data_IF_981412215759
#
_entry.id   IF_981412215759
#
_cell.length_a   1.000
_cell.length_b   1.000
_cell.length_c   1.000
_cell.angle_alpha   90.00
_cell.angle_beta   90.00
_cell.angle_gamma   90.00
#
_symmetry.space_group_name_H-M   'P 1'
#
loop_
_entity.id
_entity.type
_entity.pdbx_description
1 polymer ?
#
# COMPACT_ATOMS: atom_id res chain seq x y z
N UNK A 1 36.23 28.63 -51.54
CA UNK A 1 37.12 28.89 -50.30
C UNK A 1 36.34 29.12 -49.00
N UNK A 2 36.31 28.16 -48.51
CA UNK A 2 36.85 27.14 -47.65
C UNK A 2 37.46 27.90 -46.57
N UNK A 3 36.87 27.54 -45.01
CA UNK A 3 37.50 26.87 -44.29
C UNK A 3 36.75 26.33 -43.47
N UNK A 4 37.16 24.63 -43.04
CA UNK A 4 36.72 23.50 -42.32
C UNK A 4 37.63 24.60 -40.78
N UNK A 5 37.35 23.79 -39.68
CA UNK A 5 37.82 23.15 -38.95
C UNK A 5 37.40 22.35 -37.64
N UNK A 6 36.68 21.22 -37.63
CA UNK A 6 36.64 20.60 -36.85
C UNK A 6 37.42 20.24 -35.46
N UNK A 7 37.13 19.68 -34.55
CA UNK A 7 37.76 19.36 -33.66
C UNK A 7 37.36 18.00 -32.52
N UNK A 8 37.47 16.80 -32.72
CA UNK A 8 37.33 15.64 -31.90
C UNK A 8 38.22 15.43 -30.92
N UNK A 9 37.60 14.59 -29.66
CA UNK A 9 38.34 13.97 -29.51
C UNK A 9 37.92 12.97 -28.63
N UNK A 10 38.27 11.64 -28.99
CA UNK A 10 37.48 10.31 -28.11
C UNK A 10 39.01 9.52 -27.19
N UNK A 11 38.80 8.24 -27.07
CA UNK A 11 39.66 7.71 -25.81
C UNK A 11 39.26 7.58 -24.36
N UNK A 12 39.06 7.02 -24.17
CA UNK A 12 39.85 5.52 -23.84
C UNK A 12 38.87 4.15 -22.73
N UNK A 13 38.65 3.03 -22.82
CA UNK A 13 38.32 1.88 -22.34
C UNK A 13 39.45 1.38 -21.64
N UNK A 14 39.27 1.48 -20.12
CA UNK A 14 39.43 0.90 -19.48
C UNK A 14 39.13 -0.32 -18.48
N UNK A 15 39.24 -1.20 -18.99
CA UNK A 15 39.12 -2.94 -18.18
C UNK A 15 39.93 -3.11 -17.02
N UNK A 16 39.99 -3.47 -16.10
CA UNK A 16 41.00 -3.61 -15.06
C UNK A 16 40.31 -5.06 -14.18
N UNK A 17 40.88 -6.20 -14.54
CA UNK A 17 41.00 -7.62 -13.72
C UNK A 17 41.78 -7.79 -13.22
N UNK A 18 41.54 -7.67 -12.03
CA UNK A 18 42.76 -8.59 -10.94
C UNK A 18 42.70 -9.48 -9.72
N UNK A 19 42.71 -10.97 -9.41
CA UNK A 19 43.36 -11.11 -9.02
C UNK A 19 42.65 -11.57 -7.40
N UNK A 20 41.90 -13.02 -7.29
CA UNK A 20 42.22 -13.90 -6.43
C UNK A 20 43.15 -13.59 -5.04
N UNK A 21 42.88 -13.71 -4.06
CA UNK A 21 44.00 -14.32 -2.90
C UNK A 21 43.69 -15.77 -2.29
N UNK A 22 45.14 -16.75 -2.32
CA UNK A 22 44.76 -17.71 -1.36
C UNK A 22 45.84 -17.84 -0.36
N UNK A 23 45.50 -18.16 0.77
CA UNK A 23 46.51 -18.85 1.76
C UNK A 23 46.01 -19.00 3.22
N UNK A 24 45.73 -20.51 3.27
CA UNK A 24 46.68 -21.05 4.48
C UNK A 24 46.93 -21.06 5.47
N UNK A 25 46.41 -21.65 6.61
CA UNK A 25 47.21 -21.96 8.04
C UNK A 25 46.18 -23.52 8.23
N UNK A 26 47.35 -24.35 8.41
CA UNK A 26 46.56 -25.61 9.18
C UNK A 26 47.37 -25.71 10.67
N UNK A 27 46.64 -26.18 11.84
CA UNK A 27 47.28 -26.94 13.05
C UNK A 27 45.99 -27.14 14.25
N UNK A 28 46.05 -28.46 14.69
CA UNK A 28 46.48 -29.69 14.92
C UNK A 28 45.94 -30.24 15.55
N UNK A 29 45.99 -32.08 15.59
CA UNK A 29 45.85 -32.81 16.04
C UNK A 29 45.24 -33.36 17.61
N UNK A 30 44.69 -34.30 18.23
CA UNK A 30 44.94 -34.65 19.53
C UNK A 30 44.25 -36.49 19.28
N UNK A 31 45.02 -37.20 19.14
CA UNK A 31 44.30 -38.95 18.84
C UNK A 31 44.29 -39.36 20.63
N UNK A 32 43.67 -40.42 21.24
CA UNK A 32 44.26 -41.27 22.27
C UNK A 32 42.96 -41.98 21.99
N UNK A 33 43.59 -43.49 21.34
CA UNK A 33 42.54 -44.54 21.64
C UNK A 33 42.37 -45.44 22.49
N UNK A 34 41.15 -46.59 23.01
CA UNK A 34 41.69 -48.06 22.77
C UNK A 34 40.10 -48.11 23.15
N UNK A 35 39.13 -49.04 22.76
CA UNK A 35 38.15 -50.19 23.37
C UNK A 35 38.58 -51.24 23.94
N UNK A 36 37.53 -51.82 24.81
CA UNK A 36 37.23 -53.42 24.21
C UNK A 36 35.62 -53.68 24.44
N UNK A 37 34.84 -53.85 23.09
CA UNK A 37 34.12 -55.04 23.11
C UNK A 37 32.55 -54.72 24.47
N UNK A 38 31.92 -54.98 23.34
CA UNK A 38 30.30 -55.71 23.27
C UNK A 38 29.73 -56.24 24.52
N UNK A 39 28.89 -56.73 25.52
CA UNK A 39 27.84 -56.79 24.55
C UNK A 39 26.92 -56.12 26.18
N UNK A 40 25.42 -55.71 26.35
CA UNK A 40 24.37 -55.96 26.73
C UNK A 40 23.53 -54.70 26.45
N UNK A 41 22.35 -54.82 25.37
CA UNK A 41 20.96 -54.57 25.29
C UNK A 41 20.85 -52.70 25.22
N UNK A 42 20.23 -52.03 24.32
CA UNK A 42 20.33 -50.67 24.43
C UNK A 42 18.96 -50.34 24.90
N UNK A 43 19.06 -48.99 25.92
CA UNK A 43 17.83 -48.07 26.51
C UNK A 43 16.81 -47.84 25.02
N UNK A 44 15.27 -48.20 24.92
CA UNK A 44 14.68 -47.77 23.94
C UNK A 44 14.94 -46.26 23.37
N UNK A 45 15.11 -45.82 21.98
CA UNK A 45 14.75 -44.82 21.74
C UNK A 45 13.37 -44.14 22.08
N UNK A 46 13.41 -43.19 22.81
CA UNK A 46 12.78 -42.01 23.82
C UNK A 46 12.28 -41.47 22.11
N UNK A 47 11.21 -41.50 21.59
CA UNK A 47 10.34 -40.69 20.83
C UNK A 47 11.25 -39.53 20.13
N UNK A 48 12.09 -39.57 18.78
CA UNK A 48 11.87 -38.60 18.19
C UNK A 48 10.78 -38.29 17.35
N UNK A 49 10.32 -37.28 17.87
CA UNK A 49 9.41 -36.68 17.44
C UNK A 49 10.06 -35.57 16.52
N UNK A 50 10.02 -36.17 15.28
CA UNK A 50 10.54 -35.35 14.10
C UNK A 50 10.35 -33.78 14.64
N UNK A 51 11.08 -33.06 14.76
CA UNK A 51 11.06 -31.37 14.39
C UNK A 51 10.88 -31.31 12.86
N UNK A 52 9.69 -30.96 13.26
CA UNK A 52 8.97 -30.05 12.13
C UNK A 52 9.52 -28.54 12.16
N UNK A 53 10.54 -27.84 11.29
CA UNK A 53 10.77 -26.82 11.38
C UNK A 53 9.34 -26.03 11.40
N UNK A 54 9.55 -25.17 12.68
CA UNK A 54 8.00 -24.80 12.96
C UNK A 54 8.63 -23.10 11.90
N UNK A 55 7.53 -23.60 11.12
CA UNK A 55 7.45 -22.73 9.82
C UNK A 55 6.19 -21.29 10.93
N UNK A 56 7.01 -21.27 11.81
CA UNK A 56 6.19 -19.56 12.55
C UNK A 56 5.71 -18.52 11.42
N UNK A 57 5.06 -18.66 10.39
CA UNK A 57 4.26 -18.18 9.48
C UNK A 57 3.32 -17.16 10.94
N UNK A 58 4.04 -16.34 11.62
CA UNK A 58 2.64 -15.24 12.24
C UNK A 58 1.94 -15.13 11.81
N UNK A 59 0.96 -15.18 12.61
CA UNK A 59 -0.96 -14.82 12.56
C UNK A 59 -0.42 -13.58 12.13
N UNK A 60 0.74 -12.30 12.93
CA UNK A 60 0.67 -11.20 12.89
C UNK A 60 0.96 -10.48 11.30
N UNK A 61 1.22 -11.75 10.71
CA UNK A 61 1.62 -10.65 8.84
C UNK A 61 0.45 -10.88 8.25
N UNK A 62 -1.00 -11.24 8.88
CA UNK A 62 -2.34 -11.49 8.37
C UNK A 62 -3.07 -9.58 8.50
N UNK A 63 -3.69 -8.73 7.35
CA UNK A 63 -4.48 -7.76 7.54
C UNK A 63 -6.06 -8.02 6.60
N UNK A 64 -6.58 -7.49 6.83
CA UNK A 64 -8.20 -7.54 6.04
C UNK A 64 -8.34 -7.55 4.65
N UNK A 65 -9.18 -8.59 4.18
CA UNK A 65 -9.49 -8.59 2.34
C UNK A 65 -10.15 -6.96 2.44
N UNK A 66 -10.10 -6.32 1.40
CA UNK A 66 -10.57 -5.41 0.76
C UNK A 66 -12.04 -6.36 0.63
N UNK A 67 -12.94 -5.57 -0.31
CA UNK A 67 -13.99 -6.60 -0.73
C UNK A 67 -13.75 -6.95 -2.35
N UNK A 68 -13.29 -7.74 -2.91
CA UNK A 68 -12.83 -7.95 -4.34
C UNK A 68 -14.27 -8.79 -5.02
N UNK A 69 -15.08 -8.43 -6.06
CA UNK A 69 -14.04 -7.03 -7.16
C UNK A 69 -14.66 -6.02 -5.85
N UNK A 70 -13.71 -4.79 -6.10
CA UNK A 70 -14.18 -3.96 -5.34
C UNK A 70 -16.42 -3.56 -5.84
N UNK A 71 -16.81 -2.53 -4.62
CA UNK A 71 -18.08 -2.09 -5.18
C UNK A 71 -17.64 -1.34 -5.78
N UNK A 72 -18.95 -1.14 -6.66
CA UNK A 72 -18.93 0.05 -7.39
C UNK A 72 -18.41 1.74 -7.12
N UNK A 73 -17.41 2.12 -7.42
CA UNK A 73 -17.21 3.30 -7.10
C UNK A 73 -17.61 4.16 -8.33
N UNK A 74 -18.25 5.22 -7.68
CA UNK A 74 -18.33 6.61 -7.91
C UNK A 74 -17.26 7.13 -9.57
N UNK A 75 -16.20 7.05 -9.17
CA UNK A 75 -15.38 6.82 -10.37
C UNK A 75 -14.10 6.25 -10.32
N UNK A 76 -13.71 5.72 -11.18
CA UNK A 76 -12.67 4.82 -11.32
C UNK A 76 -10.95 5.37 -12.54
N UNK A 77 -9.56 5.26 -11.99
CA UNK A 77 -8.57 5.96 -12.83
C UNK A 77 -7.26 5.40 -12.69
N UNK A 78 -6.22 4.88 -13.53
CA UNK A 78 -5.43 4.19 -13.45
C UNK A 78 -4.49 5.39 -13.77
N UNK A 79 -3.39 5.13 -12.35
CA UNK A 79 -2.42 6.24 -12.23
C UNK A 79 -1.59 5.67 -13.52
N UNK A 80 -0.87 6.82 -13.98
CA UNK A 80 0.22 6.65 -14.71
C UNK A 80 1.45 5.96 -14.24
N UNK A 81 1.68 4.65 -15.02
CA UNK A 81 2.90 4.20 -14.10
C UNK A 81 4.51 4.28 -14.33
N UNK A 82 4.38 5.06 -15.45
CA UNK A 82 5.85 5.64 -15.59
C UNK A 82 6.71 6.73 -14.56
N UNK A 83 5.69 7.78 -14.21
CA UNK A 83 5.85 7.92 -13.39
C UNK A 83 6.08 7.70 -11.87
N UNK A 84 5.21 6.45 -11.85
CA UNK A 84 5.00 5.66 -10.22
C UNK A 84 6.56 4.99 -10.39
N UNK A 85 7.13 4.26 -11.24
CA UNK A 85 8.36 3.61 -11.15
C UNK A 85 9.24 4.38 -10.62
N UNK A 86 9.61 5.96 -11.85
CA UNK A 86 10.17 6.46 -11.46
C UNK A 86 10.54 7.30 -9.89
N UNK A 87 9.34 7.04 -8.88
CA UNK A 87 9.48 7.31 -7.95
C UNK A 87 10.01 6.08 -7.10
N UNK A 88 10.10 5.21 -7.46
CA UNK A 88 10.49 3.86 -6.51
C UNK A 88 11.93 3.95 -7.24
N UNK A 89 12.27 4.08 -8.01
CA UNK A 89 13.77 3.73 -8.11
C UNK A 89 14.30 2.07 -8.88
N UNK A 90 15.36 2.15 -8.56
CA UNK A 90 15.86 0.69 -8.24
C UNK A 90 15.27 -0.30 -7.04
N UNK A 91 14.98 0.10 -6.41
CA UNK A 91 13.77 -0.71 -5.16
C UNK A 91 12.60 -1.52 -6.00
N UNK A 92 12.55 -2.24 -6.37
CA UNK A 92 11.32 -2.51 -7.43
C UNK A 92 10.98 -3.49 -6.37
N UNK A 93 9.93 -3.04 -5.23
CA UNK A 93 9.37 -3.86 -4.72
C UNK A 93 7.77 -3.15 -4.16
N UNK A 94 7.02 -3.99 -3.39
CA UNK A 94 5.36 -3.39 -2.84
C UNK A 94 5.72 -2.02 -1.80
N UNK A 95 6.31 -2.38 -1.07
CA UNK A 95 6.97 -1.66 0.57
C UNK A 95 7.96 0.00 -0.22
N UNK A 96 8.35 -0.51 -1.20
CA UNK A 96 8.95 0.68 -1.57
C UNK A 96 8.18 1.75 -2.31
N UNK A 97 7.01 0.79 -3.07
CA UNK A 97 5.64 1.99 -3.75
C UNK A 97 5.21 2.59 -2.84
N UNK A 98 4.48 1.80 -1.82
CA UNK A 98 4.16 1.81 -0.40
C UNK A 98 4.48 3.52 0.14
N UNK A 99 5.58 3.62 0.28
CA UNK A 99 6.39 4.35 1.24
C UNK A 99 6.44 5.82 0.05
N UNK A 100 6.44 5.52 -1.07
CA UNK A 100 6.25 6.63 -2.19
C UNK A 100 4.94 7.10 -1.91
N UNK A 101 3.70 6.40 -2.34
CA UNK A 101 2.70 6.66 -2.32
C UNK A 101 2.15 7.02 -1.19
N UNK A 102 2.51 6.91 0.01
CA UNK A 102 2.37 7.09 1.53
C UNK A 102 2.78 8.68 1.34
N UNK A 103 4.01 9.21 1.37
CA UNK A 103 4.75 10.59 0.98
C UNK A 103 4.00 11.22 -0.33
N UNK A 104 3.47 10.88 -1.66
CA UNK A 104 2.61 11.62 -1.92
C UNK A 104 1.26 12.09 -1.40
N UNK A 105 0.17 11.23 -0.75
CA UNK A 105 -0.58 11.22 -0.11
C UNK A 105 -0.52 11.92 1.24
N UNK A 106 0.42 11.83 2.29
CA UNK A 106 0.71 12.60 3.36
C UNK A 106 0.58 13.56 2.89
N UNK A 107 1.49 14.45 1.81
CA UNK A 107 1.76 15.87 1.49
C UNK A 107 -0.10 16.58 1.03
N UNK A 108 -0.46 15.51 0.35
CA UNK A 108 -1.92 16.10 -0.46
C UNK A 108 -2.71 16.19 1.11
N UNK A 109 -2.15 16.16 2.38
CA UNK A 109 -3.07 16.21 3.62
C UNK A 109 -3.38 15.49 3.91
N UNK A 110 -3.39 13.59 3.64
CA UNK A 110 -4.17 12.83 4.43
C UNK A 110 -3.22 11.81 5.04
N UNK A 111 -3.21 12.01 6.54
CA UNK A 111 -2.52 11.59 7.28
C UNK A 111 -2.84 10.20 8.31
N UNK A 112 -4.32 9.93 7.25
CA UNK A 112 -4.71 8.47 8.39
C UNK A 112 -5.05 8.30 7.37
N UNK A 113 -4.78 6.80 7.48
CA UNK A 113 -4.88 5.59 5.88
C UNK A 113 -5.60 4.13 6.47
N UNK A 114 -5.50 3.24 5.83
CA UNK A 114 -5.49 2.22 6.28
C UNK A 114 -5.44 1.17 4.93
N UNK A 115 -4.71 -0.13 5.43
CA UNK A 115 -4.33 -1.45 5.04
C UNK A 115 -5.09 -2.21 4.73
N UNK A 116 -5.69 -2.83 3.43
CA UNK A 116 -6.48 -3.91 3.04
C UNK A 116 -5.36 -4.94 2.04
N UNK A 117 -5.61 -6.11 2.12
CA UNK A 117 -5.25 -6.86 1.27
C UNK A 117 -6.07 -6.96 -0.15
N UNK A 118 -5.64 -7.43 -1.01
CA UNK A 118 -5.69 -7.68 -2.21
C UNK A 118 -5.68 -8.48 -2.95
N UNK A 119 -5.63 -9.09 -3.96
CA UNK A 119 -5.20 -10.08 -4.78
C UNK A 119 -3.92 -9.43 -5.34
N UNK A 120 -2.62 -10.42 -4.97
CA UNK A 120 -1.04 -10.32 -4.90
C UNK A 120 -0.88 -8.68 -4.40
N UNK A 121 -1.58 -8.20 -3.89
CA UNK A 121 -0.88 -6.24 -3.49
C UNK A 121 -1.69 -6.24 -2.30
N UNK A 122 -2.20 -4.91 -2.65
CA UNK A 122 -2.73 -3.83 -1.43
C UNK A 122 -3.52 -3.16 -1.65
N UNK A 123 -4.62 -2.79 -1.21
CA UNK A 123 -5.37 -1.31 -0.96
C UNK A 123 -4.65 -0.24 -0.20
N UNK A 124 -4.53 0.89 -0.17
CA UNK A 124 -4.57 2.11 0.78
C UNK A 124 -5.86 2.77 0.44
N UNK A 125 -6.49 2.82 1.49
CA UNK A 125 -7.70 3.59 1.67
C UNK A 125 -7.45 4.61 2.72
N UNK A 126 -7.82 5.98 2.45
CA UNK A 126 -7.15 7.18 2.84
C UNK A 126 -8.62 7.18 3.86
N UNK A 127 -8.33 8.30 4.90
CA UNK A 127 -9.47 8.96 5.94
C UNK A 127 -10.87 9.33 5.03
N UNK A 128 -12.16 9.39 5.36
CA UNK A 128 -13.10 10.03 4.83
C UNK A 128 -12.65 11.75 4.46
N UNK A 129 -13.21 12.21 3.64
CA UNK A 129 -12.40 13.99 3.16
C UNK A 129 -13.90 14.55 2.91
N UNK A 130 -14.33 15.73 3.43
CA UNK A 130 -15.10 16.83 2.93
C UNK A 130 -14.71 17.33 1.50
N UNK A 131 -15.46 17.64 0.26
CA UNK A 131 -15.20 18.51 -0.34
C UNK A 131 -16.39 19.02 -0.80
N UNK A 132 -16.19 20.12 -1.45
CA UNK A 132 -17.25 21.40 -2.03
C UNK A 132 -17.51 20.63 -3.17
N UNK A 133 -18.66 21.16 -4.35
CA UNK A 133 -19.33 20.76 -5.52
C UNK A 133 -18.49 20.72 -6.22
N UNK A 134 -17.38 21.78 -6.49
CA UNK A 134 -16.37 21.44 -7.58
C UNK A 134 -15.41 20.65 -7.15
N UNK A 135 -15.36 19.35 -5.88
CA UNK A 135 -14.73 18.49 -5.51
C UNK A 135 -12.88 18.83 -4.66
N UNK A 136 -13.12 20.42 -4.93
CA UNK A 136 -12.08 20.98 -4.10
C UNK A 136 -12.35 20.85 -2.70
N UNK A 137 -11.20 20.11 -1.74
CA UNK A 137 -11.84 19.88 -0.14
C UNK A 137 -11.86 21.15 0.53
N UNK A 138 -12.46 21.20 1.81
CA UNK A 138 -13.24 22.10 2.36
C UNK A 138 -12.05 22.75 3.21
N UNK A 139 -12.05 24.03 3.68
CA UNK A 139 -10.67 24.67 4.23
C UNK A 139 -10.46 24.29 5.58
N UNK A 140 -9.55 24.32 5.80
CA UNK A 140 -9.05 24.26 7.64
C UNK A 140 -9.44 22.56 7.64
N UNK A 141 -10.00 22.49 9.20
CA UNK A 141 -10.23 21.31 10.07
C UNK A 141 -11.70 20.65 9.37
N UNK A 142 -12.48 21.68 8.74
CA UNK A 142 -13.90 21.41 8.17
C UNK A 142 -13.31 20.17 7.11
N UNK A 143 -12.30 20.68 6.33
CA UNK A 143 -11.91 19.20 5.78
C UNK A 143 -12.64 17.84 5.92
N UNK A 144 -12.21 17.55 7.24
CA UNK A 144 -11.95 16.07 8.47
C UNK A 144 -12.57 16.35 9.59
N UNK A 145 -13.03 17.62 9.80
CA UNK A 145 -14.03 17.85 11.25
C UNK A 145 -15.77 17.80 10.92
N UNK A 146 -16.56 17.15 11.82
CA UNK A 146 -17.97 17.60 11.33
C UNK A 146 -18.28 18.65 12.62
N UNK A 147 -18.63 19.40 11.78
CA UNK A 147 -19.15 20.82 12.49
C UNK A 147 -19.55 21.19 13.79
N UNK A 148 -20.23 19.76 14.30
CA UNK A 148 -20.83 19.33 15.81
C UNK A 148 -19.78 19.57 16.77
N UNK A 149 -19.27 19.88 17.87
CA UNK A 149 -18.23 20.06 18.42
C UNK A 149 -17.92 18.70 19.65
N UNK A 150 -16.44 18.92 20.30
CA UNK A 150 -15.70 17.87 20.33
C UNK A 150 -16.91 16.81 21.39
N UNK A 151 -16.53 15.56 20.53
CA UNK A 151 -17.87 14.48 21.47
C UNK A 151 -17.08 14.16 22.68
N UNK A 152 -17.66 14.12 23.35
CA UNK A 152 -17.11 13.35 24.81
C UNK A 152 -16.94 11.98 25.13
N UNK A 153 -15.50 11.84 24.60
CA UNK A 153 -14.90 10.44 24.62
C UNK A 153 -14.28 10.05 23.27
N UNK A 154 -13.11 9.93 22.82
CA UNK A 154 -12.66 9.65 21.88
C UNK A 154 -12.95 8.36 20.98
N UNK A 155 -14.33 7.93 20.13
CA UNK A 155 -14.17 6.76 19.58
C UNK A 155 -14.18 6.93 18.11
N UNK A 156 -13.23 6.48 17.17
CA UNK A 156 -12.72 6.45 15.88
C UNK A 156 -14.38 6.14 15.31
N UNK A 157 -14.91 5.31 15.35
CA UNK A 157 -16.69 5.07 14.88
C UNK A 157 -17.46 5.93 15.12
N UNK A 158 -17.47 6.45 16.53
CA UNK A 158 -18.32 7.97 16.88
C UNK A 158 -17.81 8.83 15.98
N UNK A 159 -17.03 9.10 16.11
CA UNK A 159 -16.22 10.09 14.72
C UNK A 159 -16.42 10.36 13.57
N UNK A 160 -16.36 8.84 12.87
CA UNK A 160 -16.53 8.69 11.38
C UNK A 160 -18.05 8.81 11.41
N UNK A 161 -18.77 8.16 11.63
CA UNK A 161 -20.72 8.30 11.89
C UNK A 161 -20.51 10.02 12.12
N UNK A 162 -20.07 10.56 13.56
CA UNK A 162 -20.98 12.20 12.74
C UNK A 162 -20.36 12.60 11.74
N UNK A 163 -18.93 11.98 11.16
CA UNK A 163 -18.72 13.17 9.89
C UNK A 163 -19.31 12.24 8.43
N UNK A 164 -19.58 11.70 8.74
CA UNK A 164 -20.66 11.32 7.35
C UNK A 164 -22.64 12.00 7.93
N UNK A 165 -22.49 12.38 8.93
CA UNK A 165 -24.00 12.49 9.44
C UNK A 165 -23.98 14.14 9.94
N UNK A 166 -23.08 14.65 9.90
CA UNK A 166 -22.81 16.38 10.71
C UNK A 166 -23.73 17.32 9.51
N UNK A 167 -22.96 17.56 8.31
CA UNK A 167 -23.33 18.52 7.26
C UNK A 167 -23.65 17.71 6.07
N UNK A 168 -24.51 18.31 5.17
CA UNK A 168 -24.96 18.42 4.32
C UNK A 168 -23.95 18.50 2.83
N UNK A 169 -24.11 18.05 2.37
CA UNK A 169 -22.48 18.18 0.95
C UNK A 169 -22.29 16.86 0.32
N UNK A 170 -20.61 16.74 0.00
CA UNK A 170 -19.97 15.91 -0.28
C UNK A 170 -19.05 15.48 0.45
N UNK A 171 -18.87 14.03 0.26
CA UNK A 171 -17.62 13.38 0.58
C UNK A 171 -17.27 12.65 -0.21
N UNK A 172 -15.69 12.29 0.15
CA UNK A 172 -15.19 11.43 -0.30
C UNK A 172 -14.07 10.59 0.11
N UNK A 173 -13.89 9.23 -0.03
CA UNK A 173 -12.94 8.08 0.54
C UNK A 173 -11.92 8.21 -1.21
N UNK A 174 -11.01 8.10 -1.26
CA UNK A 174 -9.74 7.44 -2.00
C UNK A 174 -9.11 5.67 -1.74
N UNK A 175 -9.28 4.97 -2.76
CA UNK A 175 -8.81 4.14 -2.31
C UNK A 175 -7.42 3.39 -3.41
N UNK A 176 -6.72 3.26 -3.18
CA UNK A 176 -5.52 3.32 -4.26
C UNK A 176 -5.35 2.11 -4.23
N UNK A 177 -5.64 0.94 -4.88
CA UNK A 177 -5.28 -0.27 -5.59
C UNK A 177 -4.08 -0.54 -6.08
N UNK A 178 -3.33 -1.58 -5.59
CA UNK A 178 -2.27 -1.83 -5.89
C UNK A 178 -2.17 -3.52 -6.46
N UNK A 179 -2.24 -3.69 -7.77
CA UNK A 179 -1.91 -5.41 -7.68
C UNK A 179 -1.63 -5.46 -9.36
N UNK A 180 -1.22 -6.88 -9.30
CA UNK A 180 -1.02 -7.20 -10.67
C UNK A 180 -2.03 -7.95 -11.73
N UNK A 181 -3.55 -7.81 -11.09
CA UNK A 181 -4.54 -7.95 -11.20
C UNK A 181 -5.50 -7.13 -11.91
N UNK A 182 -5.59 -6.90 -13.24
CA UNK A 182 -7.07 -6.12 -13.51
C UNK A 182 -8.26 -5.38 -12.34
N UNK A 183 -8.10 -4.26 -12.12
CA UNK A 183 -9.96 -3.45 -11.40
C UNK A 183 -10.94 -3.64 -12.14
N UNK A 184 -11.95 -4.78 -11.97
CA UNK A 184 -13.05 -4.84 -12.27
C UNK A 184 -14.10 -4.60 -11.04
N UNK A 185 -14.53 -3.20 -11.27
CA UNK A 185 -15.42 -2.77 -10.02
C UNK A 185 -16.83 -3.88 -10.28
N UNK A 186 -17.74 -4.09 -8.95
CA UNK A 186 -18.95 -4.64 -8.89
C UNK A 186 -19.99 -4.06 -10.08
N UNK A 187 -20.54 -4.55 -10.84
CA UNK A 187 -21.52 -4.10 -11.65
C UNK A 187 -22.94 -3.99 -10.66
N UNK A 188 -22.94 -4.36 -9.64
CA UNK A 188 -24.18 -4.40 -8.96
C UNK A 188 -24.07 -4.01 -7.65
N UNK A 189 -22.91 -4.24 -6.92
CA UNK A 189 -22.71 -4.18 -5.29
C UNK A 189 -22.43 -2.50 -5.44
N UNK A 190 -23.25 -1.97 -4.59
CA UNK A 190 -22.66 -0.60 -4.32
C UNK A 190 -22.02 -0.36 -2.49
N UNK A 191 -21.26 0.25 -2.08
CA UNK A 191 -20.72 0.59 -0.94
C UNK A 191 -21.89 1.61 -0.30
N UNK A 192 -22.40 1.11 1.52
CA UNK A 192 -23.08 1.63 2.14
C UNK A 192 -22.16 2.56 3.00
N UNK A 193 -22.81 3.20 3.46
CA UNK A 193 -22.05 4.43 4.66
C UNK A 193 -21.60 3.39 5.77
N UNK A 194 -22.29 1.98 6.06
CA UNK A 194 -21.79 1.29 7.16
C UNK A 194 -20.48 1.06 6.83
N UNK A 195 -20.47 0.02 5.74
CA UNK A 195 -19.16 -0.33 5.03
C UNK A 195 -18.15 0.46 5.13
N UNK A 196 -18.53 1.37 4.36
CA UNK A 196 -17.07 2.82 3.70
C UNK A 196 -16.70 2.95 5.62
N UNK A 197 -17.83 3.16 6.39
CA UNK A 197 -16.49 3.50 7.76
C UNK A 197 -16.08 2.09 8.04
N UNK A 198 -16.61 1.02 7.97
CA UNK A 198 -15.70 0.04 8.47
C UNK A 198 -14.57 0.06 7.64
N UNK A 199 -14.02 0.48 6.64
CA UNK A 199 -12.67 0.30 5.65
C UNK A 199 -11.95 1.85 6.16
N UNK A 200 -12.18 2.40 6.99
CA UNK A 200 -11.83 3.66 8.00
C UNK A 200 -11.28 3.03 9.14
N UNK A 201 -11.78 1.35 10.19
CA UNK A 201 -11.62 1.76 11.46
C UNK A 201 -11.05 0.26 11.07
N UNK A 202 -11.44 -0.81 10.00
CA UNK A 202 -11.17 -2.09 10.83
C UNK A 202 -9.66 -2.42 10.18
N UNK A 203 -9.25 -1.58 8.64
CA UNK A 203 -7.81 -1.52 7.83
C UNK A 203 -6.81 -1.66 8.72
N UNK A 204 -5.69 -2.07 8.80
CA UNK A 204 -4.03 -2.29 9.38
C UNK A 204 -3.84 -0.98 9.09
N UNK A 205 -3.11 -0.83 10.02
CA UNK A 205 -2.26 0.74 10.27
C UNK A 205 -0.98 0.79 9.28
N UNK A 206 -0.63 -0.73 8.68
CA UNK A 206 0.92 -0.35 7.68
C UNK A 206 0.54 -1.78 6.92
N UNK A 207 1.41 -1.90 5.76
CA UNK A 207 1.52 -3.14 5.41
C UNK A 207 2.23 -4.18 6.23
N UNK A 208 2.11 -5.28 6.52
CA UNK A 208 3.04 -6.59 6.46
C UNK A 208 3.77 -6.45 5.98
N UNK A 209 5.03 -7.17 6.08
CA UNK A 209 6.43 -7.06 5.94
C UNK A 209 5.90 -8.32 4.63
N UNK A 210 4.99 -9.35 4.95
CA UNK A 210 5.15 -10.38 3.51
C UNK A 210 4.76 -9.60 2.21
N UNK A 211 3.81 -8.83 2.54
CA UNK A 211 3.22 -7.65 1.14
C UNK A 211 4.11 -7.24 0.86
N UNK A 212 4.99 -6.32 1.73
CA UNK A 212 6.32 -5.16 1.21
C UNK A 212 7.34 -5.84 0.48
N UNK A 213 7.67 -7.19 0.66
CA UNK A 213 8.77 -7.83 0.46
C UNK A 213 8.46 -8.53 -1.13
N UNK A 214 7.62 -8.67 -1.71
CA UNK A 214 6.93 -8.60 -3.10
C UNK A 214 7.05 -7.89 -4.16
N UNK A 215 7.85 -8.26 -5.82
CA UNK A 215 8.19 -7.57 -6.59
C UNK A 215 6.80 -6.47 -6.89
N UNK A 216 7.40 -5.12 -7.35
CA UNK A 216 6.46 -4.36 -8.01
C UNK A 216 7.24 -4.88 -9.24
N UNK A 217 6.34 -5.45 -9.89
CA UNK A 217 7.01 -6.10 -11.14
C UNK A 217 6.36 -5.51 -12.24
N UNK A 218 6.33 -5.41 -13.84
CA UNK A 218 6.29 -4.86 -14.75
C UNK A 218 4.59 -5.16 -14.80
N UNK A 219 3.98 -5.81 -14.05
CA UNK A 219 2.32 -6.25 -14.50
C UNK A 219 1.35 -4.83 -13.66
N UNK A 220 2.07 -4.95 -12.31
CA UNK A 220 1.53 -4.44 -11.29
C UNK A 220 1.41 -3.11 -11.33
N UNK A 221 -0.31 -2.70 -11.39
CA UNK A 221 -0.75 -1.14 -11.96
C UNK A 221 -0.81 -0.47 -10.42
N UNK A 222 -0.99 0.37 -10.40
CA UNK A 222 -1.91 1.14 -9.36
C UNK A 222 -3.33 1.66 -9.96
N UNK A 223 -4.23 1.73 -9.62
CA UNK A 223 -5.88 2.41 -9.90
C UNK A 223 -6.49 2.98 -8.63
N UNK A 224 -6.66 3.86 -8.86
CA UNK A 224 -7.43 4.91 -7.91
C UNK A 224 -9.25 4.29 -7.59
N UNK A 225 -9.54 4.48 -6.92
CA UNK A 225 -10.97 3.78 -7.03
C UNK A 225 -11.89 5.10 -5.80
N UNK A 226 -12.59 6.18 -6.48
CA UNK A 226 -13.07 7.41 -5.61
C UNK A 226 -14.83 6.50 -5.19
N UNK A 227 -14.74 6.82 -3.94
CA UNK A 227 -16.28 6.91 -3.45
C UNK A 227 -16.39 7.90 -3.11
N UNK A 228 -17.87 8.73 -3.55
CA UNK A 228 -18.15 10.23 -3.51
C UNK A 228 -19.21 9.47 -2.96
N UNK A 229 -19.57 10.29 -1.80
CA UNK A 229 -21.05 9.99 -1.31
C UNK A 229 -21.68 11.28 -0.71
N UNK A 230 -23.02 11.49 -0.74
CA UNK A 230 -24.31 12.62 -0.81
C UNK A 230 -24.32 12.78 0.83
N UNK A 231 -24.60 13.56 1.32
CA UNK A 231 -25.45 13.84 2.44
C UNK A 231 -26.60 15.08 2.03
N UNK A 232 -27.94 14.69 1.41
CA UNK A 232 -28.24 15.54 1.17
C UNK A 232 -29.33 16.14 1.99
N UNK A 233 -29.28 16.74 3.41
CA UNK A 233 -29.67 16.53 4.21
C UNK A 233 -28.80 16.44 6.03
N UNK A 234 -28.77 17.29 6.82
CA UNK A 234 -28.26 16.83 7.71
C UNK A 234 -28.91 16.22 8.80
N UNK A 235 -28.16 14.85 9.05
CA UNK A 235 -28.05 14.36 10.04
C UNK A 235 -28.84 12.63 9.14
N UNK A 236 -28.84 12.74 7.48
CA UNK A 236 -29.62 12.00 6.98
C UNK A 236 -28.01 11.22 6.91
N UNK A 237 -28.42 9.68 6.34
CA UNK A 237 -27.33 8.49 5.98
C UNK A 237 -26.73 9.17 4.46
N UNK A 238 -25.14 9.24 4.61
CA UNK A 238 -24.63 9.66 3.51
C UNK A 238 -24.84 8.54 1.97
N UNK A 239 -25.50 8.96 1.10
CA UNK A 239 -26.05 7.82 -0.23
C UNK A 239 -24.53 7.75 -1.10
N UNK A 240 -24.25 6.71 -1.56
CA UNK A 240 -23.28 6.51 -2.67
C UNK A 240 -23.63 7.24 -3.75
N UNK A 241 -22.88 7.65 -4.47
CA UNK A 241 -23.19 8.83 -6.07
C UNK A 241 -22.66 7.47 -6.98
N UNK A 242 -23.57 6.82 -7.65
CA UNK A 242 -22.99 6.71 -8.71
C UNK A 242 -23.64 6.48 -10.14
N UNK A 243 -23.52 6.79 -11.28
CA UNK A 243 -22.48 7.59 -11.23
C UNK A 243 -21.85 8.61 -10.46
N UNK A 244 -20.44 8.69 -9.48
CA UNK A 244 -20.16 10.14 -9.49
C UNK A 244 -20.21 11.31 -10.37
N UNK A 245 -20.36 12.77 -9.44
CA UNK A 245 -20.52 13.97 -10.42
C UNK A 245 -18.94 14.43 -10.74
N UNK A 246 -17.98 13.74 -10.55
CA UNK A 246 -16.80 14.60 -11.36
C UNK A 246 -15.93 13.41 -11.54
N UNK A 247 -14.90 13.47 -12.66
CA UNK A 247 -14.22 12.14 -13.21
C UNK A 247 -13.09 11.88 -12.30
N UNK A 248 -12.65 10.80 -12.31
CA UNK A 248 -11.64 10.09 -11.32
C UNK A 248 -10.42 11.54 -11.30
N UNK A 249 -10.01 11.33 -12.15
CA UNK A 249 -8.67 12.89 -12.28
C UNK A 249 -9.16 14.04 -11.87
N UNK A 250 -10.11 14.74 -11.71
CA UNK A 250 -10.85 15.84 -10.98
C UNK A 250 -10.39 15.62 -9.88
N UNK A 251 -10.97 14.33 -9.29
CA UNK A 251 -11.22 14.37 -7.87
C UNK A 251 -9.38 14.55 -7.50
N UNK A 252 -8.71 13.62 -8.25
CA UNK A 252 -6.96 13.76 -7.79
C UNK A 252 -6.20 15.08 -8.26
N UNK A 253 -6.57 15.63 -8.43
CA UNK A 253 -6.52 16.92 -9.04
C UNK A 253 -6.88 18.22 -7.96
N UNK A 254 -8.09 17.84 -8.04
CA UNK A 254 -8.42 18.81 -6.15
C UNK A 254 -7.71 18.29 -5.24
N UNK A 255 -7.40 17.06 -4.91
CA UNK A 255 -7.58 16.52 -3.78
C UNK A 255 -5.21 17.20 -3.99
N UNK A 256 -4.83 17.64 -5.04
CA UNK A 256 -3.41 17.98 -5.25
C UNK A 256 -2.61 16.21 -4.82
N UNK A 257 -3.08 15.68 -5.42
CA UNK A 257 -2.68 13.96 -5.76
C UNK A 257 -1.91 13.99 -7.15
N UNK A 258 -2.55 14.01 -8.30
CA UNK A 258 -2.34 13.79 -9.47
C UNK A 258 -1.25 14.29 -10.50
N UNK A 259 -0.80 15.67 -10.00
CA UNK A 259 0.56 16.27 -9.91
C UNK A 259 1.51 15.50 -9.53
N UNK A 260 0.96 15.27 -8.23
CA UNK A 260 2.34 14.78 -7.12
C UNK A 260 2.59 13.37 -7.94
N UNK A 261 1.92 12.13 -8.15
CA UNK A 261 2.25 11.10 -8.85
C UNK A 261 3.28 11.25 -10.16
N UNK A 262 3.92 12.89 -10.30
CA UNK A 262 4.73 12.44 -11.69
C UNK A 262 4.09 13.55 -12.78
N UNK A 263 3.32 14.25 -12.87
CA UNK A 263 3.81 15.22 -13.80
C UNK A 263 5.28 16.04 -14.32
#
# INVERSE_FOLDING_TARGET
MEHLKKCGTQIMVGKLTLLIWVGWMMAACGAGDRAPRLDSRPPEPSNARNGEPSTGHSENDKIPNFPWPPPKPSAMIPIPDAPLRQLVGSDSTLGALDDRLRKVIEAGGYLESSYFAVPDGFAFVTRLEQIEEDGTPKAGTKRWEPEVGPMRGFSLSGYLKSLFTAEKGYYRILVFVVSPHPVFASPTKTVSQKEANAWLVEGASNLPGSIKKRPYGPDVTCTALIYEFEQSERGAEATIRVPGRLPGRTHLEKARLWRAFGS
#
